data_IF_563216381786
#
_entry.id   IF_563216381786
#
_cell.length_a   1.000
_cell.length_b   1.000
_cell.length_c   1.000
_cell.angle_alpha   90.00
_cell.angle_beta   90.00
_cell.angle_gamma   90.00
#
_symmetry.space_group_name_H-M   'P 1'
#
loop_
_entity.id
_entity.type
_entity.pdbx_description
1 polymer ?
#
# COMPACT_ATOMS: atom_id res chain seq x y z
N UNK A 1 -26.25 -6.87 -14.71
CA UNK A 1 -26.62 -7.34 -14.25
C UNK A 1 -26.03 -7.31 -13.12
N UNK A 2 -24.64 -7.48 -12.19
CA UNK A 2 -23.89 -7.62 -11.29
C UNK A 2 -24.04 -6.09 -10.87
N UNK A 3 -24.10 -4.86 -11.21
CA UNK A 3 -23.51 -3.68 -11.11
C UNK A 3 -25.12 -3.12 -10.03
N UNK A 4 -26.08 -3.57 -10.22
CA UNK A 4 -27.39 -3.08 -9.69
C UNK A 4 -27.28 -4.28 -8.03
N UNK A 5 -26.22 -5.31 -7.99
CA UNK A 5 -26.12 -5.82 -6.20
C UNK A 5 -25.33 -4.72 -5.55
N UNK A 6 -24.90 -3.73 -5.84
CA UNK A 6 -24.37 -2.65 -4.84
C UNK A 6 -23.42 -2.82 -3.75
N UNK A 7 -23.96 -2.40 -2.76
CA UNK A 7 -23.28 -2.51 -1.33
C UNK A 7 -23.54 -4.03 -0.44
N UNK A 8 -24.89 -4.23 -0.70
CA UNK A 8 -25.01 -5.67 -0.46
C UNK A 8 -24.69 -6.60 -1.24
N UNK A 9 -24.54 -6.81 -1.93
CA UNK A 9 -24.32 -8.21 -2.55
C UNK A 9 -22.62 -8.33 -2.16
N UNK A 10 -21.55 -7.06 -2.31
CA UNK A 10 -20.43 -7.02 -1.27
C UNK A 10 -20.65 -7.68 -0.25
N UNK A 11 -21.64 -7.58 0.54
CA UNK A 11 -21.62 -8.08 1.60
C UNK A 11 -21.34 -9.36 2.04
N UNK A 12 -22.57 -10.04 0.80
CA UNK A 12 -22.97 -11.17 0.73
C UNK A 12 -21.64 -11.83 0.32
N UNK A 13 -20.91 -11.26 -0.52
CA UNK A 13 -19.48 -11.72 -0.34
C UNK A 13 -18.77 -11.70 0.21
N UNK A 14 -18.47 -10.77 0.81
CA UNK A 14 -17.41 -10.67 1.99
C UNK A 14 -18.01 -11.74 3.07
N UNK A 15 -18.93 -11.86 3.75
CA UNK A 15 -19.75 -12.89 4.66
C UNK A 15 -19.40 -14.01 4.00
N UNK A 16 -19.30 -14.80 3.02
CA UNK A 16 -18.84 -15.98 2.67
C UNK A 16 -17.14 -16.05 2.63
N UNK A 17 -16.14 -14.84 2.06
CA UNK A 17 -15.51 -15.43 2.25
C UNK A 17 -14.77 -15.16 3.80
N UNK A 18 -15.78 -14.57 4.69
CA UNK A 18 -15.47 -14.59 6.19
C UNK A 18 -15.80 -15.92 6.73
N UNK A 19 -16.75 -16.69 6.28
CA UNK A 19 -17.13 -18.35 6.72
C UNK A 19 -15.86 -19.34 6.40
N UNK A 20 -15.28 -18.82 4.90
CA UNK A 20 -14.06 -19.92 4.61
C UNK A 20 -12.76 -19.31 5.41
N UNK A 21 -12.39 -18.28 5.31
CA UNK A 21 -11.20 -17.64 6.01
C UNK A 21 -11.21 -17.20 7.10
N UNK A 22 -12.30 -17.20 7.66
CA UNK A 22 -12.30 -16.12 9.28
C UNK A 22 -12.76 -14.65 9.60
N UNK A 23 -13.50 -14.13 9.93
CA UNK A 23 -13.41 -12.48 10.17
C UNK A 23 -12.16 -12.01 11.05
N UNK A 24 -11.23 -13.05 11.57
CA UNK A 24 -9.96 -12.66 12.36
C UNK A 24 -8.56 -12.90 11.12
N UNK A 25 -8.71 -13.49 10.03
CA UNK A 25 -7.94 -13.63 8.55
C UNK A 25 -7.68 -12.13 8.04
N UNK A 26 -9.13 -11.68 7.84
CA UNK A 26 -8.65 -10.29 6.46
C UNK A 26 -7.89 -9.01 7.04
N UNK A 27 -8.27 -8.65 8.67
CA UNK A 27 -7.44 -8.08 9.50
C UNK A 27 -5.82 -8.13 9.49
N UNK A 28 -5.80 -8.93 9.84
CA UNK A 28 -4.43 -9.93 9.79
C UNK A 28 -3.33 -9.67 8.80
N UNK A 29 -4.45 -10.64 7.45
CA UNK A 29 -3.50 -9.67 6.36
C UNK A 29 -2.94 -8.42 5.65
N UNK A 30 -4.46 -7.18 6.27
CA UNK A 30 -4.26 -6.21 5.82
C UNK A 30 -3.07 -5.87 6.92
N UNK A 31 -3.14 -5.94 7.87
CA UNK A 31 -1.85 -5.58 8.89
C UNK A 31 -0.39 -5.95 8.61
N UNK A 32 -0.31 -7.25 8.00
CA UNK A 32 1.16 -7.64 7.64
C UNK A 32 1.52 -6.78 6.38
N UNK A 33 0.16 -6.69 5.13
CA UNK A 33 0.70 -5.94 3.95
C UNK A 33 0.86 -4.81 4.37
N UNK A 34 0.02 -4.09 5.44
CA UNK A 34 0.09 -1.90 5.78
C UNK A 34 1.89 -1.92 5.94
N UNK A 35 2.26 -3.15 7.02
CA UNK A 35 3.29 -2.82 7.46
C UNK A 35 4.80 -2.94 6.36
N UNK A 36 4.29 -4.19 5.84
CA UNK A 36 5.34 -4.19 4.44
C UNK A 36 5.04 -2.87 3.50
N UNK A 37 4.43 -2.13 3.42
CA UNK A 37 3.73 -0.96 2.29
C UNK A 37 4.32 -0.48 2.97
N UNK A 38 4.27 0.18 4.31
CA UNK A 38 5.25 1.06 4.85
C UNK A 38 6.77 1.00 5.05
N UNK A 39 7.41 -0.11 5.34
CA UNK A 39 8.43 0.17 5.12
C UNK A 39 8.74 0.03 3.58
N UNK A 40 8.51 -0.58 2.89
CA UNK A 40 8.38 -0.39 1.27
C UNK A 40 8.33 1.44 0.97
N UNK A 41 7.75 1.86 1.32
CA UNK A 41 7.63 3.27 0.97
C UNK A 41 8.57 4.56 1.87
N UNK A 42 8.80 3.54 2.82
CA UNK A 42 10.10 4.87 3.72
C UNK A 42 11.41 4.09 3.11
N UNK A 43 11.65 3.12 2.88
CA UNK A 43 13.16 2.64 1.92
C UNK A 43 12.97 3.17 1.06
N UNK A 44 11.84 3.52 -0.04
CA UNK A 44 11.75 4.33 -1.52
C UNK A 44 11.99 5.37 -1.06
N UNK A 45 11.53 6.45 -0.20
CA UNK A 45 11.83 7.35 0.07
C UNK A 45 12.77 7.89 0.26
N UNK A 46 13.48 7.41 1.33
CA UNK A 46 15.22 7.47 1.58
C UNK A 46 16.17 7.76 0.73
N UNK A 47 16.14 6.05 -0.35
CA UNK A 47 16.60 6.24 -1.68
C UNK A 47 16.12 7.21 -2.14
N UNK A 48 14.84 8.03 -2.69
CA UNK A 48 14.49 8.90 -3.36
C UNK A 48 15.40 10.17 -2.93
N UNK A 49 15.26 10.36 -1.69
CA UNK A 49 16.08 11.74 -1.19
C UNK A 49 17.57 11.85 -1.22
N UNK A 50 18.14 10.76 -1.34
CA UNK A 50 19.91 10.70 -1.27
C UNK A 50 19.89 10.72 -2.35
N UNK A 51 19.57 10.23 -3.68
CA UNK A 51 19.39 10.37 -5.41
C UNK A 51 19.67 11.98 -5.87
N UNK A 52 18.25 12.58 -4.80
CA UNK A 52 18.06 14.06 -5.12
C UNK A 52 18.82 14.99 -4.60
N UNK A 53 19.27 14.59 -3.70
CA UNK A 53 20.38 15.69 -3.19
C UNK A 53 21.72 15.51 -3.46
N UNK A 54 22.23 14.33 -3.90
CA UNK A 54 23.40 14.16 -4.82
C UNK A 54 23.20 14.62 -6.04
N UNK A 55 21.60 15.09 -6.58
CA UNK A 55 21.79 15.38 -7.89
C UNK A 55 21.59 16.86 -7.76
N UNK A 56 21.01 17.62 -6.69
CA UNK A 56 21.34 19.00 -6.53
C UNK A 56 22.77 19.75 -5.98
N UNK A 57 23.33 18.56 -5.34
CA UNK A 57 25.20 19.08 -5.19
C UNK A 57 25.25 19.14 -6.22
N UNK A 58 25.57 17.76 -7.22
CA UNK A 58 26.51 18.33 -8.84
C UNK A 58 25.92 19.32 -9.32
N UNK A 59 24.82 19.96 -9.47
CA UNK A 59 23.96 21.01 -10.41
C UNK A 59 24.60 22.34 -9.12
N UNK A 60 24.91 22.27 -8.00
CA UNK A 60 25.40 23.38 -7.85
C UNK A 60 26.91 23.04 -7.88
N UNK A 61 27.42 22.12 -7.86
CA UNK A 61 29.09 22.63 -7.99
C UNK A 61 29.69 22.96 -9.75
N UNK A 62 28.56 22.22 -10.60
CA UNK A 62 28.61 23.01 -12.42
C UNK A 62 28.60 24.28 -12.08
N UNK A 63 27.61 24.85 -11.41
CA UNK A 63 27.31 26.15 -11.58
C UNK A 63 28.38 27.41 -10.73
N UNK A 64 29.17 26.80 -10.39
CA UNK A 64 30.40 27.45 -9.27
C UNK A 64 31.30 27.66 -10.06
#
# INVERSE_FOLDING_TARGET
MFSNIGVPGLILILTLALIIFGPKKLPEIGRAMGQTLREFKKSTQELTSDVIEEFEEDKKNAKK
#
